data_IF_514828501092
#
_entry.id   IF_514828501092
#
_cell.length_a   1.000
_cell.length_b   1.000
_cell.length_c   1.000
_cell.angle_alpha   90.00
_cell.angle_beta   90.00
_cell.angle_gamma   90.00
#
_symmetry.space_group_name_H-M   'P 1'
#
loop_
_entity.id
_entity.type
_entity.pdbx_description
1 polymer ?
2 branched ?
3 branched ?
4 non-polymer ?
5 non-polymer ?
6 non-polymer ?
7 non-polymer ?
8 non-polymer ?
9 water ?
#
# COMPACT_ATOMS: atom_id res chain seq x y z
N UNK A 10 -9.63 11.66 -5.50
CA UNK A 10 -10.28 12.86 -4.82
C UNK A 10 -9.39 14.12 -4.86
N UNK A 11 -10.03 15.28 -4.68
CA UNK A 11 -9.31 16.54 -4.89
C UNK A 11 -8.33 16.89 -3.82
N UNK A 12 -8.34 16.18 -2.69
CA UNK A 12 -7.25 16.33 -1.68
C UNK A 12 -6.10 15.34 -1.79
N UNK A 13 -6.12 14.57 -2.85
CA UNK A 13 -5.09 13.57 -3.09
C UNK A 13 -3.74 14.26 -3.19
N UNK A 14 -2.75 13.75 -2.45
CA UNK A 14 -1.38 14.33 -2.51
C UNK A 14 -1.11 15.24 -1.30
N UNK A 15 -2.18 15.65 -0.63
CA UNK A 15 -2.04 16.44 0.59
C UNK A 15 -1.93 15.52 1.77
N UNK A 16 -1.27 16.03 2.80
CA UNK A 16 -1.12 15.35 4.07
C UNK A 16 -1.56 16.28 5.18
N UNK A 17 -2.55 15.87 5.90
CA UNK A 17 -3.06 16.61 7.05
C UNK A 17 -2.45 15.96 8.28
N UNK A 18 -1.70 16.77 9.01
CA UNK A 18 -1.08 16.37 10.25
C UNK A 18 -1.94 16.92 11.34
N UNK A 19 -2.45 16.03 12.18
CA UNK A 19 -3.36 16.38 13.26
C UNK A 19 -2.69 16.07 14.60
N UNK A 20 -3.14 16.76 15.64
CA UNK A 20 -2.66 16.58 16.99
C UNK A 20 -3.78 16.25 17.98
N UNK A 21 -5.02 16.12 17.50
CA UNK A 21 -6.08 15.63 18.34
C UNK A 21 -7.08 14.90 17.46
N UNK A 22 -7.86 14.01 18.11
CA UNK A 22 -8.91 13.23 17.47
C UNK A 22 -9.88 14.16 16.71
N UNK A 23 -10.26 13.76 15.48
CA UNK A 23 -11.26 14.48 14.67
C UNK A 23 -12.61 13.90 15.13
N UNK A 24 -13.53 14.75 15.64
CA UNK A 24 -14.87 14.35 16.02
C UNK A 24 -15.81 14.62 14.88
N UNK A 25 -16.50 13.59 14.44
CA UNK A 25 -17.54 13.76 13.45
C UNK A 25 -18.88 13.64 14.16
N UNK A 26 -19.70 14.69 14.04
CA UNK A 26 -20.93 14.77 14.81
C UNK A 26 -22.05 13.90 14.22
N UNK A 27 -23.08 13.61 15.08
CA UNK A 27 -24.23 12.85 14.59
C UNK A 27 -24.78 13.52 13.35
N UNK A 28 -25.04 12.73 12.32
CA UNK A 28 -25.73 13.31 11.18
C UNK A 28 -24.75 13.88 10.18
N UNK A 29 -23.48 14.09 10.56
CA UNK A 29 -22.52 14.67 9.61
C UNK A 29 -21.62 13.62 8.95
N UNK A 30 -21.16 13.94 7.73
CA UNK A 30 -20.24 13.07 6.91
C UNK A 30 -18.94 13.81 6.74
N UNK A 31 -17.88 13.23 7.29
CA UNK A 31 -16.50 13.75 7.05
C UNK A 31 -16.00 13.12 5.78
N UNK A 32 -15.78 13.93 4.75
CA UNK A 32 -15.27 13.44 3.43
C UNK A 32 -13.88 13.96 3.24
N UNK A 33 -12.84 13.11 3.36
CA UNK A 33 -11.53 13.56 3.18
C UNK A 33 -11.07 13.82 1.79
N UNK A 34 -11.87 13.44 0.80
CA UNK A 34 -11.54 13.69 -0.60
C UNK A 34 -10.15 13.17 -0.94
N UNK A 35 -9.76 12.08 -0.29
CA UNK A 35 -8.46 11.47 -0.59
C UNK A 35 -7.28 11.95 0.20
N UNK A 36 -7.51 12.80 1.18
CA UNK A 36 -6.43 13.27 2.03
C UNK A 36 -5.78 12.09 2.80
N UNK A 37 -4.47 12.22 3.03
CA UNK A 37 -3.76 11.33 3.94
C UNK A 37 -3.61 12.02 5.27
N UNK A 38 -3.96 11.35 6.36
CA UNK A 38 -3.84 11.87 7.72
C UNK A 38 -2.69 11.19 8.50
N UNK A 39 -1.87 12.05 9.10
CA UNK A 39 -0.83 11.62 9.99
C UNK A 39 -1.06 12.25 11.37
N UNK A 40 -1.23 11.40 12.33
CA UNK A 40 -1.44 11.85 13.69
C UNK A 40 -0.17 11.99 14.47
N UNK A 41 -0.09 13.11 15.21
CA UNK A 41 1.06 13.52 16.05
C UNK A 41 0.61 13.47 17.50
N UNK A 42 1.44 12.90 18.38
CA UNK A 42 1.16 12.99 19.82
C UNK A 42 -0.04 12.17 20.33
N UNK A 43 -0.54 11.26 19.50
CA UNK A 43 -1.74 10.48 19.77
C UNK A 43 -1.50 9.00 19.88
N UNK A 44 -0.24 8.61 19.91
CA UNK A 44 0.11 7.18 19.88
C UNK A 44 1.16 6.86 18.85
N UNK A 45 1.79 5.71 19.08
CA UNK A 45 2.86 5.26 18.19
C UNK A 45 2.41 4.10 17.26
N UNK A 46 1.14 3.66 17.39
CA UNK A 46 0.62 2.54 16.62
C UNK A 46 1.08 1.18 17.18
N UNK A 47 1.67 1.13 18.39
CA UNK A 47 2.02 -0.12 19.03
C UNK A 47 0.75 -0.78 19.60
N UNK A 48 0.98 -1.83 20.39
CA UNK A 48 -0.10 -2.56 21.04
C UNK A 48 -0.55 -1.93 22.37
N UNK A 49 0.01 -0.76 22.69
CA UNK A 49 -0.38 0.01 23.86
C UNK A 49 -1.87 0.32 23.77
N UNK A 50 -2.58 0.13 24.90
CA UNK A 50 -4.02 0.36 24.89
C UNK A 50 -4.43 1.80 25.23
N UNK A 51 -3.43 2.71 25.35
CA UNK A 51 -3.76 4.06 25.83
C UNK A 51 -3.62 5.10 24.71
N UNK A 52 -3.78 4.69 23.47
CA UNK A 52 -3.63 5.60 22.37
C UNK A 52 -4.94 6.28 22.03
N UNK A 53 -4.87 7.42 21.33
CA UNK A 53 -6.08 8.11 20.94
C UNK A 53 -6.61 7.63 19.58
N UNK A 54 -7.94 7.64 19.40
CA UNK A 54 -8.47 7.39 18.07
C UNK A 54 -8.11 8.57 17.14
N UNK A 55 -7.86 8.27 15.91
CA UNK A 55 -7.76 9.27 14.85
C UNK A 55 -9.09 10.04 14.61
N UNK A 56 -10.15 9.24 14.55
CA UNK A 56 -11.53 9.73 14.37
C UNK A 56 -12.42 9.18 15.45
N UNK A 57 -13.34 10.01 15.96
CA UNK A 57 -14.50 9.55 16.77
C UNK A 57 -15.72 9.84 16.00
N UNK A 58 -16.48 8.81 15.68
CA UNK A 58 -17.70 8.96 14.91
C UNK A 58 -18.86 8.76 15.86
N UNK A 59 -19.50 9.89 16.15
CA UNK A 59 -20.68 9.85 16.97
C UNK A 59 -21.79 9.05 16.30
N UNK A 60 -22.80 8.68 17.08
CA UNK A 60 -23.93 7.95 16.51
C UNK A 60 -24.46 8.70 15.30
N UNK A 61 -24.60 7.97 14.19
CA UNK A 61 -25.16 8.50 12.94
C UNK A 61 -24.17 9.37 12.16
N UNK A 62 -22.89 9.37 12.54
CA UNK A 62 -21.85 10.05 11.78
C UNK A 62 -21.21 9.06 10.75
N UNK A 63 -20.79 9.62 9.61
CA UNK A 63 -20.16 8.87 8.53
C UNK A 63 -18.79 9.41 8.20
N UNK A 64 -17.96 8.60 7.62
CA UNK A 64 -16.62 8.94 7.23
C UNK A 64 -16.31 8.34 5.88
N UNK A 65 -15.66 9.13 5.02
CA UNK A 65 -15.31 8.62 3.72
C UNK A 65 -14.06 9.19 3.16
N UNK A 66 -13.31 8.38 2.40
CA UNK A 66 -12.31 8.91 1.50
C UNK A 66 -11.12 9.51 2.29
N UNK A 67 -10.62 8.79 3.29
CA UNK A 67 -9.36 9.19 3.91
C UNK A 67 -8.39 8.05 4.04
N UNK A 68 -7.14 8.40 3.87
CA UNK A 68 -6.03 7.46 4.04
C UNK A 68 -5.44 7.76 5.44
N UNK A 69 -5.28 6.76 6.30
CA UNK A 69 -4.72 6.93 7.58
C UNK A 69 -3.35 6.35 7.52
N UNK A 70 -2.38 7.24 7.57
CA UNK A 70 -0.99 6.85 7.58
C UNK A 70 -0.58 6.31 8.95
N UNK A 71 0.60 5.69 9.00
CA UNK A 71 1.24 5.44 10.27
C UNK A 71 1.55 6.79 10.93
N UNK A 72 1.47 6.90 12.26
CA UNK A 72 1.02 5.84 13.17
C UNK A 72 -0.52 5.72 13.24
N UNK A 73 -1.04 4.50 13.24
CA UNK A 73 -2.46 4.33 13.21
C UNK A 73 -3.18 4.52 14.55
N UNK A 74 -2.38 4.65 15.64
CA UNK A 74 -2.90 5.04 16.98
C UNK A 74 -4.02 4.07 17.36
N UNK A 75 -5.16 4.56 17.86
CA UNK A 75 -6.31 3.72 18.06
C UNK A 75 -7.40 3.85 17.02
N UNK A 76 -7.02 4.17 15.80
CA UNK A 76 -7.91 4.03 14.66
C UNK A 76 -9.21 4.83 14.78
N UNK A 77 -10.30 4.24 14.36
CA UNK A 77 -11.57 4.93 14.29
C UNK A 77 -12.49 4.37 15.38
N UNK A 78 -13.06 5.20 16.22
CA UNK A 78 -14.02 4.78 17.24
C UNK A 78 -15.42 5.15 16.75
N UNK A 79 -16.30 4.15 16.68
CA UNK A 79 -17.64 4.27 16.16
C UNK A 79 -18.65 4.06 17.28
N UNK A 80 -19.58 4.97 17.36
CA UNK A 80 -20.64 4.92 18.40
C UNK A 80 -22.01 4.47 17.88
N UNK A 81 -22.04 3.96 16.66
CA UNK A 81 -23.18 3.21 16.18
C UNK A 81 -23.80 3.97 15.05
N UNK A 82 -24.39 3.21 14.09
CA UNK A 82 -25.10 3.81 12.92
C UNK A 82 -24.13 4.66 12.10
N UNK A 83 -23.04 4.02 11.67
CA UNK A 83 -21.94 4.71 11.01
C UNK A 83 -21.65 3.98 9.69
N UNK A 84 -21.37 4.75 8.67
CA UNK A 84 -20.86 4.23 7.40
C UNK A 84 -19.45 4.75 7.22
N UNK A 85 -18.50 3.82 7.05
CA UNK A 85 -17.09 4.13 6.91
C UNK A 85 -16.72 3.64 5.51
N UNK A 86 -16.54 4.56 4.57
CA UNK A 86 -16.47 4.22 3.18
C UNK A 86 -15.11 4.70 2.68
N UNK A 87 -14.45 3.83 1.91
CA UNK A 87 -13.22 4.18 1.22
C UNK A 87 -12.20 4.71 2.22
N UNK A 88 -12.01 3.98 3.30
CA UNK A 88 -10.97 4.34 4.24
C UNK A 88 -9.83 3.32 4.11
N UNK A 89 -8.58 3.82 4.03
CA UNK A 89 -7.43 2.96 3.86
C UNK A 89 -6.56 3.17 5.07
N UNK A 90 -6.29 2.09 5.79
CA UNK A 90 -5.33 2.10 6.82
C UNK A 90 -4.01 1.55 6.27
N UNK A 91 -3.06 2.44 6.06
CA UNK A 91 -1.74 2.08 5.53
C UNK A 91 -0.98 1.21 6.50
N UNK A 92 -1.26 1.42 7.78
CA UNK A 92 -0.55 0.71 8.82
C UNK A 92 -1.40 0.79 10.07
N UNK A 93 -2.15 -0.26 10.32
CA UNK A 93 -3.07 -0.28 11.45
C UNK A 93 -2.27 -0.12 12.69
N UNK A 94 -2.84 0.66 13.58
CA UNK A 94 -2.21 0.89 14.86
C UNK A 94 -2.58 -0.25 15.87
N UNK A 95 -3.07 0.15 17.05
CA UNK A 95 -3.48 -0.87 18.03
C UNK A 95 -4.57 -1.75 17.46
N UNK A 96 -5.58 -1.11 16.89
CA UNK A 96 -6.58 -1.72 16.11
C UNK A 96 -7.01 -0.64 15.07
N UNK A 97 -7.75 -1.03 14.06
CA UNK A 97 -8.18 -0.12 12.99
C UNK A 97 -9.45 0.60 13.27
N UNK A 98 -10.41 -0.13 13.82
CA UNK A 98 -11.78 0.45 14.06
C UNK A 98 -12.38 -0.31 15.19
N UNK A 99 -13.00 0.42 16.13
CA UNK A 99 -13.64 -0.14 17.28
C UNK A 99 -15.12 0.28 17.33
N UNK A 100 -16.03 -0.68 17.53
CA UNK A 100 -17.44 -0.36 17.77
C UNK A 100 -17.61 -0.25 19.30
N UNK A 101 -17.94 0.97 19.72
CA UNK A 101 -17.93 1.34 21.09
C UNK A 101 -19.33 1.35 21.74
N UNK A 102 -20.35 1.43 20.91
CA UNK A 102 -21.72 1.49 21.36
C UNK A 102 -22.67 0.89 20.29
N UNK A 103 -23.93 0.68 20.69
CA UNK A 103 -24.90 -0.11 19.92
C UNK A 103 -25.41 0.47 18.61
N UNK A 104 -25.31 -0.31 17.53
CA UNK A 104 -25.89 0.21 16.25
C UNK A 104 -25.33 -0.64 15.15
N UNK A 105 -25.66 -0.21 13.94
CA UNK A 105 -25.14 -0.82 12.73
C UNK A 105 -23.89 -0.06 12.29
N UNK A 106 -22.83 -0.80 11.99
CA UNK A 106 -21.62 -0.14 11.48
C UNK A 106 -21.21 -0.89 10.23
N UNK A 107 -20.99 -0.08 9.16
CA UNK A 107 -20.66 -0.55 7.86
C UNK A 107 -19.21 -0.09 7.54
N UNK A 108 -18.32 -0.99 7.08
CA UNK A 108 -17.08 -0.59 6.48
C UNK A 108 -17.19 -1.05 5.06
N UNK A 109 -17.12 -0.12 4.12
CA UNK A 109 -17.37 -0.37 2.71
C UNK A 109 -16.17 0.16 1.94
N UNK A 110 -15.54 -0.70 1.15
CA UNK A 110 -14.41 -0.28 0.39
C UNK A 110 -13.19 -0.10 1.27
N UNK A 111 -12.09 0.30 0.64
CA UNK A 111 -10.87 0.55 1.36
C UNK A 111 -10.12 -0.74 1.69
N UNK A 112 -9.18 -0.60 2.59
CA UNK A 112 -8.30 -1.69 2.89
C UNK A 112 -7.51 -1.44 4.17
N UNK A 113 -6.87 -2.46 4.70
CA UNK A 113 -6.04 -2.33 5.85
C UNK A 113 -4.81 -3.23 5.71
N UNK A 114 -3.68 -2.77 6.23
CA UNK A 114 -2.45 -3.57 6.24
C UNK A 114 -1.74 -3.46 7.57
N UNK A 115 -1.03 -4.48 7.94
CA UNK A 115 -0.01 -4.43 9.03
C UNK A 115 -0.67 -4.20 10.41
N UNK A 116 -1.64 -5.06 10.71
CA UNK A 116 -2.30 -5.12 12.04
C UNK A 116 -1.64 -6.18 12.84
N UNK A 117 -0.91 -5.79 13.88
CA UNK A 117 -0.22 -6.73 14.77
C UNK A 117 -1.19 -7.65 15.47
N UNK A 118 -2.41 -7.12 15.74
CA UNK A 118 -3.42 -7.90 16.47
C UNK A 118 -4.73 -7.74 15.69
N UNK A 119 -5.74 -7.10 16.21
CA UNK A 119 -7.01 -7.02 15.53
C UNK A 119 -7.12 -5.87 14.57
N UNK A 120 -7.90 -6.03 13.51
CA UNK A 120 -8.29 -4.93 12.65
C UNK A 120 -9.56 -4.31 13.32
N UNK A 121 -10.66 -5.04 13.42
CA UNK A 121 -11.91 -4.55 13.89
C UNK A 121 -12.19 -5.13 15.26
N UNK A 122 -12.51 -4.27 16.22
CA UNK A 122 -12.70 -4.64 17.61
C UNK A 122 -14.12 -4.27 17.99
N UNK A 123 -14.93 -5.25 18.42
CA UNK A 123 -16.34 -4.99 18.70
C UNK A 123 -16.58 -5.12 20.20
N UNK A 124 -16.87 -3.97 20.79
CA UNK A 124 -16.96 -3.82 22.26
C UNK A 124 -18.39 -3.58 22.75
N UNK A 125 -19.36 -3.61 21.85
CA UNK A 125 -20.78 -3.42 22.20
C UNK A 125 -21.63 -4.28 21.21
N UNK A 126 -22.86 -4.64 21.59
CA UNK A 126 -23.70 -5.35 20.67
C UNK A 126 -23.92 -4.53 19.45
N UNK A 127 -23.86 -5.16 18.29
CA UNK A 127 -23.90 -4.41 17.02
C UNK A 127 -24.15 -5.37 15.86
N UNK A 128 -24.52 -4.77 14.75
CA UNK A 128 -24.52 -5.36 13.49
C UNK A 128 -23.33 -4.76 12.72
N UNK A 129 -22.36 -5.57 12.33
CA UNK A 129 -21.11 -5.09 11.75
C UNK A 129 -20.82 -5.71 10.40
N UNK A 130 -20.84 -4.86 9.39
CA UNK A 130 -20.67 -5.32 8.05
C UNK A 130 -19.37 -4.83 7.39
N UNK A 131 -18.58 -5.75 6.84
CA UNK A 131 -17.37 -5.42 6.09
C UNK A 131 -17.63 -5.83 4.67
N UNK A 132 -17.56 -4.87 3.78
CA UNK A 132 -17.93 -5.09 2.36
C UNK A 132 -16.83 -4.54 1.41
N UNK A 133 -16.43 -5.35 0.44
CA UNK A 133 -15.52 -4.90 -0.57
C UNK A 133 -14.29 -4.32 0.11
N UNK A 134 -13.63 -5.22 0.80
CA UNK A 134 -12.54 -4.82 1.62
C UNK A 134 -11.39 -5.83 1.46
N UNK A 135 -10.13 -5.32 1.50
CA UNK A 135 -8.95 -6.15 1.49
C UNK A 135 -8.17 -5.89 2.78
N UNK A 136 -7.56 -6.92 3.30
CA UNK A 136 -6.64 -6.72 4.39
C UNK A 136 -5.48 -7.72 4.29
N UNK A 137 -4.29 -7.24 4.59
CA UNK A 137 -3.05 -8.04 4.44
C UNK A 137 -2.17 -7.87 5.66
N UNK A 138 -1.66 -8.98 6.17
CA UNK A 138 -0.72 -8.98 7.30
C UNK A 138 -1.40 -8.54 8.56
N UNK A 139 -2.28 -9.39 9.07
CA UNK A 139 -3.09 -9.07 10.21
C UNK A 139 -3.11 -10.19 11.18
N UNK A 140 -3.42 -9.90 12.44
CA UNK A 140 -3.56 -10.99 13.46
C UNK A 140 -5.00 -11.56 13.34
N UNK A 141 -6.03 -10.70 13.39
CA UNK A 141 -7.42 -11.11 13.23
C UNK A 141 -8.15 -10.00 12.50
N UNK A 142 -9.11 -10.35 11.65
CA UNK A 142 -9.96 -9.32 11.08
C UNK A 142 -10.96 -8.75 12.07
N UNK A 143 -11.64 -9.62 12.80
CA UNK A 143 -12.68 -9.16 13.74
C UNK A 143 -12.54 -9.87 15.03
N UNK A 144 -12.57 -9.10 16.15
CA UNK A 144 -12.55 -9.61 17.50
C UNK A 144 -13.68 -9.04 18.31
N UNK A 145 -14.67 -9.85 18.72
CA UNK A 145 -15.56 -9.40 19.76
C UNK A 145 -14.79 -9.39 21.05
N UNK A 146 -14.98 -8.31 21.84
CA UNK A 146 -14.16 -8.19 23.02
C UNK A 146 -14.15 -9.50 23.86
N UNK A 147 -12.97 -9.86 24.34
CA UNK A 147 -12.84 -11.11 24.99
C UNK A 147 -13.75 -11.29 26.18
N UNK A 148 -14.22 -12.53 26.32
CA UNK A 148 -15.07 -12.97 27.41
C UNK A 148 -16.36 -12.28 27.52
N UNK A 149 -16.79 -11.54 26.51
CA UNK A 149 -18.10 -10.94 26.57
C UNK A 149 -19.10 -11.85 25.84
N UNK A 150 -20.34 -11.77 26.27
CA UNK A 150 -21.40 -12.67 25.79
C UNK A 150 -22.62 -11.95 25.23
N UNK A 151 -22.55 -10.63 25.01
CA UNK A 151 -23.55 -9.93 24.23
C UNK A 151 -23.47 -10.40 22.78
N UNK A 152 -24.45 -10.04 22.00
CA UNK A 152 -24.56 -10.55 20.65
C UNK A 152 -24.02 -9.55 19.65
N UNK A 153 -23.14 -10.02 18.78
CA UNK A 153 -22.85 -9.29 17.56
C UNK A 153 -23.20 -10.20 16.39
N UNK A 154 -23.61 -9.55 15.30
CA UNK A 154 -23.77 -10.18 14.01
C UNK A 154 -22.84 -9.52 13.02
N UNK A 155 -21.94 -10.33 12.50
CA UNK A 155 -20.96 -9.85 11.56
C UNK A 155 -21.22 -10.40 10.19
N UNK A 156 -21.07 -9.54 9.21
CA UNK A 156 -21.16 -9.89 7.82
C UNK A 156 -19.86 -9.57 7.10
N UNK A 157 -19.30 -10.52 6.39
CA UNK A 157 -18.11 -10.31 5.60
C UNK A 157 -18.51 -10.62 4.17
N UNK A 158 -18.59 -9.55 3.33
CA UNK A 158 -19.11 -9.67 2.00
C UNK A 158 -18.09 -9.10 1.00
N UNK A 159 -17.58 -9.95 0.10
CA UNK A 159 -16.59 -9.53 -0.83
C UNK A 159 -15.32 -9.05 -0.13
N UNK A 160 -14.76 -9.91 0.72
CA UNK A 160 -13.64 -9.59 1.50
C UNK A 160 -12.50 -10.52 1.15
N UNK A 161 -11.30 -9.98 1.02
CA UNK A 161 -10.12 -10.73 0.62
C UNK A 161 -9.05 -10.46 1.64
N UNK A 162 -8.55 -11.55 2.22
CA UNK A 162 -7.59 -11.49 3.29
C UNK A 162 -6.33 -12.25 2.92
N UNK A 163 -5.16 -11.79 3.40
CA UNK A 163 -3.88 -12.43 3.12
C UNK A 163 -3.06 -12.39 4.39
N UNK A 164 -2.51 -13.52 4.80
CA UNK A 164 -1.52 -13.61 5.88
C UNK A 164 -2.17 -13.20 7.20
N UNK A 165 -3.06 -14.10 7.64
CA UNK A 165 -3.87 -13.93 8.85
C UNK A 165 -3.26 -14.81 9.93
N UNK A 166 -2.61 -14.18 10.91
CA UNK A 166 -1.76 -14.92 11.85
C UNK A 166 -2.52 -15.77 12.83
N UNK A 167 -3.65 -15.19 13.27
CA UNK A 167 -4.45 -15.83 14.33
C UNK A 167 -5.70 -16.43 13.72
N UNK A 168 -6.66 -15.63 13.27
CA UNK A 168 -7.87 -16.14 12.67
C UNK A 168 -8.64 -15.01 11.99
N UNK A 169 -9.58 -15.33 11.16
CA UNK A 169 -10.40 -14.30 10.58
C UNK A 169 -11.22 -13.54 11.61
N UNK A 170 -11.94 -14.32 12.43
CA UNK A 170 -12.76 -13.72 13.45
C UNK A 170 -12.84 -14.58 14.67
N UNK A 171 -12.92 -13.92 15.83
CA UNK A 171 -12.91 -14.56 17.15
C UNK A 171 -14.00 -13.91 18.01
N UNK A 172 -14.78 -14.73 18.69
CA UNK A 172 -15.79 -14.29 19.68
C UNK A 172 -15.84 -15.34 20.76
N UNK A 173 -16.14 -14.89 21.96
CA UNK A 173 -16.39 -15.77 23.11
C UNK A 173 -17.85 -15.81 23.48
N UNK A 174 -18.72 -15.43 22.52
CA UNK A 174 -20.14 -15.29 22.76
C UNK A 174 -20.93 -16.38 21.98
N UNK A 175 -21.58 -17.33 22.66
CA UNK A 175 -22.42 -18.30 21.94
C UNK A 175 -23.57 -17.78 21.09
N UNK A 176 -24.06 -16.57 21.39
CA UNK A 176 -25.21 -16.03 20.67
C UNK A 176 -24.75 -15.22 19.47
N UNK A 177 -23.45 -14.89 19.37
CA UNK A 177 -23.00 -14.11 18.25
C UNK A 177 -22.99 -14.94 16.96
N UNK A 178 -23.05 -14.27 15.83
CA UNK A 178 -23.07 -14.95 14.52
C UNK A 178 -22.19 -14.24 13.52
N UNK A 179 -21.61 -15.00 12.64
CA UNK A 179 -20.84 -14.49 11.49
C UNK A 179 -21.40 -15.10 10.25
N UNK A 180 -21.66 -14.25 9.27
CA UNK A 180 -22.20 -14.58 7.94
C UNK A 180 -21.20 -14.14 6.91
N UNK A 181 -20.86 -14.97 5.94
CA UNK A 181 -19.93 -14.54 4.91
C UNK A 181 -20.43 -14.91 3.51
N UNK A 182 -19.97 -14.12 2.54
CA UNK A 182 -20.36 -14.20 1.17
C UNK A 182 -19.22 -13.66 0.34
N UNK A 183 -18.67 -14.54 -0.49
CA UNK A 183 -17.49 -14.16 -1.35
C UNK A 183 -16.34 -13.73 -0.43
N UNK A 184 -15.93 -14.68 0.42
CA UNK A 184 -14.84 -14.45 1.28
C UNK A 184 -13.66 -15.24 0.77
N UNK A 185 -12.50 -14.57 0.54
CA UNK A 185 -11.30 -15.22 0.07
C UNK A 185 -10.16 -15.06 1.02
N UNK A 186 -9.59 -16.16 1.49
CA UNK A 186 -8.59 -16.11 2.53
C UNK A 186 -7.38 -16.89 2.09
N UNK A 187 -6.20 -16.27 2.14
CA UNK A 187 -4.94 -16.91 1.82
C UNK A 187 -4.02 -16.90 3.07
N UNK A 188 -3.55 -18.05 3.50
CA UNK A 188 -2.51 -18.18 4.54
C UNK A 188 -3.09 -17.85 5.91
N UNK A 189 -4.07 -18.67 6.29
CA UNK A 189 -4.71 -18.68 7.59
C UNK A 189 -4.95 -20.12 8.00
N UNK A 190 -4.29 -20.53 9.10
CA UNK A 190 -4.45 -21.86 9.65
C UNK A 190 -5.88 -22.16 10.21
N UNK A 191 -6.56 -21.12 10.71
CA UNK A 191 -7.77 -21.22 11.54
C UNK A 191 -8.77 -20.08 11.17
N UNK A 192 -9.85 -20.36 10.44
CA UNK A 192 -10.74 -19.29 10.02
C UNK A 192 -11.47 -18.66 11.20
N UNK A 193 -12.22 -19.43 12.01
CA UNK A 193 -13.14 -18.81 12.96
C UNK A 193 -12.96 -19.46 14.30
N UNK A 194 -12.75 -18.64 15.33
CA UNK A 194 -12.62 -19.09 16.72
C UNK A 194 -13.83 -18.61 17.50
N UNK A 195 -14.91 -19.34 17.39
CA UNK A 195 -16.17 -19.07 18.08
C UNK A 195 -16.42 -20.30 18.98
N UNK A 196 -17.30 -20.20 19.97
CA UNK A 196 -17.63 -21.35 20.80
C UNK A 196 -18.11 -22.56 20.01
N UNK A 197 -18.91 -22.39 18.97
CA UNK A 197 -19.24 -23.46 18.09
C UNK A 197 -19.21 -22.98 16.63
N UNK A 198 -18.75 -23.91 15.78
CA UNK A 198 -18.67 -23.57 14.38
C UNK A 198 -20.00 -23.37 13.72
N UNK A 199 -21.04 -23.88 14.34
CA UNK A 199 -22.40 -23.61 13.82
C UNK A 199 -22.87 -22.17 13.95
N UNK A 200 -22.07 -21.32 14.60
CA UNK A 200 -22.33 -19.88 14.65
C UNK A 200 -21.89 -19.16 13.42
N UNK A 201 -21.26 -19.86 12.51
CA UNK A 201 -20.71 -19.31 11.27
C UNK A 201 -21.54 -19.83 10.08
N UNK A 202 -21.96 -18.91 9.16
CA UNK A 202 -22.88 -19.25 8.11
C UNK A 202 -22.42 -18.58 6.83
N UNK A 203 -22.65 -19.23 5.70
CA UNK A 203 -22.57 -18.58 4.39
C UNK A 203 -23.88 -17.99 3.97
N UNK A 204 -23.86 -17.06 3.01
CA UNK A 204 -25.06 -16.66 2.35
C UNK A 204 -24.77 -16.17 0.95
N UNK B 9 33.55 0.69 -13.07
CA UNK B 9 33.30 1.23 -14.45
C UNK B 9 33.82 2.68 -14.57
N UNK B 10 33.24 3.61 -13.79
CA UNK B 10 33.56 5.06 -13.87
C UNK B 10 34.63 5.60 -12.90
N UNK B 11 34.96 6.88 -13.05
CA UNK B 11 36.06 7.44 -12.30
C UNK B 11 35.77 7.50 -10.77
N UNK B 12 34.51 7.47 -10.34
CA UNK B 12 34.15 7.52 -8.90
C UNK B 12 33.91 6.15 -8.25
N UNK B 13 34.15 5.10 -9.05
CA UNK B 13 34.02 3.75 -8.57
C UNK B 13 34.96 3.56 -7.36
N UNK B 14 34.44 2.97 -6.26
CA UNK B 14 35.21 2.81 -5.04
C UNK B 14 34.93 3.95 -4.08
N UNK B 15 34.23 5.01 -4.54
CA UNK B 15 33.78 6.07 -3.60
C UNK B 15 32.34 5.90 -3.13
N UNK B 16 32.05 6.42 -1.94
CA UNK B 16 30.75 6.33 -1.37
C UNK B 16 30.34 7.74 -0.91
N UNK B 17 29.16 8.16 -1.24
CA UNK B 17 28.58 9.41 -0.79
C UNK B 17 27.52 9.08 0.20
N UNK B 18 27.74 9.51 1.44
CA UNK B 18 26.78 9.36 2.51
C UNK B 18 25.96 10.63 2.59
N UNK B 19 24.65 10.47 2.49
CA UNK B 19 23.76 11.58 2.50
C UNK B 19 22.78 11.47 3.65
N UNK B 20 22.28 12.63 4.08
CA UNK B 20 21.25 12.70 5.14
C UNK B 20 19.98 13.41 4.68
N UNK B 21 19.91 13.76 3.40
CA UNK B 21 18.65 14.24 2.80
C UNK B 21 18.68 13.92 1.32
N UNK B 22 17.47 13.95 0.75
CA UNK B 22 17.27 13.75 -0.66
C UNK B 22 18.19 14.64 -1.52
N UNK B 23 18.83 14.00 -2.50
CA UNK B 23 19.59 14.72 -3.52
C UNK B 23 18.52 15.24 -4.51
N UNK B 24 18.43 16.54 -4.62
CA UNK B 24 17.58 17.15 -5.62
C UNK B 24 18.42 17.38 -6.87
N UNK B 25 17.93 16.85 -8.00
CA UNK B 25 18.49 17.12 -9.32
C UNK B 25 17.54 18.10 -10.02
N UNK B 26 18.04 19.30 -10.24
CA UNK B 26 17.22 20.41 -10.73
C UNK B 26 16.84 20.21 -12.18
N UNK B 27 15.76 20.88 -12.59
CA UNK B 27 15.25 20.87 -13.96
C UNK B 27 16.36 20.97 -15.02
N UNK B 28 16.44 19.99 -15.90
CA UNK B 28 17.41 20.04 -17.02
C UNK B 28 18.81 19.63 -16.71
N UNK B 29 19.09 19.28 -15.45
CA UNK B 29 20.44 18.94 -15.08
C UNK B 29 20.59 17.45 -15.18
N UNK B 30 21.81 17.01 -15.46
CA UNK B 30 22.15 15.62 -15.29
C UNK B 30 23.11 15.41 -14.12
N UNK B 31 22.72 14.51 -13.25
CA UNK B 31 23.55 14.08 -12.18
C UNK B 31 24.29 12.85 -12.68
N UNK B 32 25.61 12.93 -12.84
CA UNK B 32 26.40 11.77 -13.22
C UNK B 32 27.26 11.37 -12.02
N UNK B 33 26.98 10.25 -11.39
CA UNK B 33 27.74 9.77 -10.28
C UNK B 33 29.07 9.16 -10.63
N UNK B 34 29.31 8.88 -11.91
CA UNK B 34 30.53 8.19 -12.43
C UNK B 34 30.85 6.95 -11.59
N UNK B 35 29.80 6.22 -11.14
CA UNK B 35 30.01 4.98 -10.45
C UNK B 35 30.04 5.07 -8.94
N UNK B 36 29.80 6.26 -8.42
CA UNK B 36 29.68 6.45 -6.97
C UNK B 36 28.55 5.57 -6.38
N UNK B 37 28.73 5.15 -5.15
CA UNK B 37 27.66 4.53 -4.39
C UNK B 37 27.08 5.49 -3.40
N UNK B 38 25.78 5.53 -3.31
CA UNK B 38 25.07 6.38 -2.40
C UNK B 38 24.55 5.54 -1.22
N UNK B 39 24.79 6.05 0.00
CA UNK B 39 24.27 5.45 1.23
C UNK B 39 23.53 6.49 2.09
N UNK B 40 22.22 6.33 2.20
CA UNK B 40 21.34 7.27 2.88
C UNK B 40 21.22 6.92 4.34
N UNK B 41 21.38 7.95 5.16
CA UNK B 41 21.21 7.91 6.62
C UNK B 41 20.05 8.76 7.06
N UNK B 42 19.19 8.20 7.92
CA UNK B 42 18.17 8.96 8.56
C UNK B 42 17.02 9.24 7.60
N UNK B 43 16.95 8.47 6.50
CA UNK B 43 15.95 8.73 5.47
C UNK B 43 14.96 7.58 5.24
N UNK B 44 15.11 6.56 6.06
CA UNK B 44 14.31 5.37 5.90
C UNK B 44 15.15 4.10 6.12
N UNK B 45 14.47 3.00 6.28
CA UNK B 45 15.11 1.72 6.51
C UNK B 45 14.96 0.78 5.32
N UNK B 46 14.33 1.22 4.22
CA UNK B 46 14.03 0.31 3.11
C UNK B 46 12.92 -0.70 3.32
N UNK B 47 12.13 -0.54 4.38
CA UNK B 47 11.00 -1.43 4.65
C UNK B 47 9.88 -1.00 3.72
N UNK B 48 8.71 -1.61 3.98
CA UNK B 48 7.52 -1.23 3.27
C UNK B 48 6.75 -0.02 3.80
N UNK B 49 7.27 0.63 4.84
CA UNK B 49 6.60 1.85 5.32
C UNK B 49 6.57 2.86 4.18
N UNK B 50 5.45 3.58 4.10
CA UNK B 50 5.17 4.57 3.05
C UNK B 50 5.70 5.95 3.34
N UNK B 51 6.42 6.12 4.44
CA UNK B 51 6.81 7.44 4.93
C UNK B 51 8.34 7.73 4.86
N UNK B 52 8.99 7.10 3.87
CA UNK B 52 10.43 7.25 3.74
C UNK B 52 10.72 8.30 2.70
N UNK B 53 11.93 8.84 2.78
CA UNK B 53 12.35 9.82 1.81
C UNK B 53 12.94 9.19 0.58
N UNK B 54 12.75 9.87 -0.54
CA UNK B 54 13.48 9.41 -1.77
C UNK B 54 14.99 9.69 -1.66
N UNK B 55 15.81 8.81 -2.22
CA UNK B 55 17.26 9.04 -2.27
C UNK B 55 17.50 10.26 -3.21
N UNK B 56 16.82 10.30 -4.37
CA UNK B 56 16.91 11.37 -5.40
C UNK B 56 15.52 11.82 -5.77
N UNK B 57 15.40 13.11 -6.03
CA UNK B 57 14.28 13.73 -6.72
C UNK B 57 14.81 14.28 -7.99
N UNK B 58 14.22 13.86 -9.09
CA UNK B 58 14.55 14.36 -10.43
C UNK B 58 13.40 15.27 -10.84
N UNK B 59 13.69 16.55 -10.86
CA UNK B 59 12.71 17.54 -11.29
C UNK B 59 12.43 17.30 -12.79
N UNK B 60 11.39 17.94 -13.32
CA UNK B 60 11.09 17.93 -14.77
C UNK B 60 12.38 18.06 -15.55
N UNK B 61 12.63 17.14 -16.49
CA UNK B 61 13.76 17.29 -17.41
C UNK B 61 15.13 16.88 -16.88
N UNK B 62 15.20 16.58 -15.59
CA UNK B 62 16.45 16.14 -14.98
C UNK B 62 16.74 14.67 -15.32
N UNK B 63 18.02 14.33 -15.29
CA UNK B 63 18.47 12.96 -15.56
C UNK B 63 19.43 12.51 -14.47
N UNK B 64 19.62 11.19 -14.36
CA UNK B 64 20.50 10.61 -13.38
C UNK B 64 21.24 9.50 -14.10
N UNK B 65 22.55 9.40 -13.91
CA UNK B 65 23.27 8.31 -14.47
C UNK B 65 24.35 7.86 -13.56
N UNK B 66 24.70 6.59 -13.72
CA UNK B 66 25.93 6.02 -13.16
C UNK B 66 26.05 6.12 -11.64
N UNK B 67 24.97 5.75 -10.94
CA UNK B 67 25.01 5.65 -9.43
C UNK B 67 24.58 4.27 -9.01
N UNK B 68 25.18 3.81 -7.92
CA UNK B 68 24.80 2.60 -7.26
C UNK B 68 24.06 3.09 -6.03
N UNK B 69 22.82 2.64 -5.83
CA UNK B 69 22.07 2.97 -4.61
C UNK B 69 22.23 1.81 -3.62
N UNK B 70 22.98 2.06 -2.54
CA UNK B 70 23.21 1.00 -1.56
C UNK B 70 21.96 0.90 -0.68
N UNK B 71 21.87 -0.17 0.09
CA UNK B 71 20.86 -0.24 1.16
C UNK B 71 21.20 0.83 2.21
N UNK B 72 20.19 1.52 2.80
CA UNK B 72 18.77 1.30 2.63
C UNK B 72 18.25 2.06 1.46
N UNK B 73 17.39 1.41 0.73
CA UNK B 73 16.85 2.01 -0.49
C UNK B 73 15.85 3.11 -0.34
N UNK B 74 15.31 3.19 0.87
CA UNK B 74 14.41 4.27 1.30
C UNK B 74 13.26 4.30 0.27
N UNK B 75 12.87 5.47 -0.21
CA UNK B 75 11.86 5.57 -1.22
C UNK B 75 12.45 5.85 -2.64
N UNK B 76 13.68 5.38 -2.84
CA UNK B 76 14.20 5.30 -4.19
C UNK B 76 14.27 6.64 -4.92
N UNK B 77 13.93 6.64 -6.20
CA UNK B 77 14.09 7.83 -6.99
C UNK B 77 12.68 8.30 -7.27
N UNK B 78 12.44 9.57 -7.07
CA UNK B 78 11.18 10.22 -7.49
C UNK B 78 11.33 11.06 -8.75
N UNK B 79 10.60 10.75 -9.80
CA UNK B 79 10.72 11.36 -11.11
C UNK B 79 9.51 12.20 -11.42
N UNK B 80 9.74 13.47 -11.70
CA UNK B 80 8.67 14.37 -12.03
C UNK B 80 8.38 14.56 -13.49
N UNK B 81 9.04 13.77 -14.33
CA UNK B 81 8.65 13.73 -15.73
C UNK B 81 9.80 14.16 -16.63
N UNK B 82 9.89 13.53 -17.82
CA UNK B 82 10.88 13.86 -18.82
C UNK B 82 12.24 13.64 -18.24
N UNK B 83 12.45 12.40 -17.72
CA UNK B 83 13.69 12.03 -17.09
C UNK B 83 14.30 10.82 -17.74
N UNK B 84 15.64 10.75 -17.72
CA UNK B 84 16.32 9.54 -18.12
C UNK B 84 17.18 9.09 -16.94
N UNK B 85 17.04 7.83 -16.56
CA UNK B 85 17.76 7.19 -15.45
C UNK B 85 18.56 6.06 -16.06
N UNK B 86 19.89 6.26 -16.09
CA UNK B 86 20.80 5.49 -16.89
C UNK B 86 21.80 4.75 -15.99
N UNK B 87 22.00 3.47 -16.23
CA UNK B 87 23.02 2.77 -15.50
C UNK B 87 22.91 3.12 -14.03
N UNK B 88 21.70 2.93 -13.48
CA UNK B 88 21.47 2.96 -12.03
C UNK B 88 21.29 1.56 -11.51
N UNK B 89 22.01 1.22 -10.46
CA UNK B 89 21.95 -0.07 -9.85
C UNK B 89 21.37 0.09 -8.46
N UNK B 90 20.25 -0.57 -8.21
CA UNK B 90 19.69 -0.64 -6.90
C UNK B 90 20.18 -1.95 -6.27
N UNK B 91 21.12 -1.87 -5.34
CA UNK B 91 21.62 -3.07 -4.70
C UNK B 91 20.56 -3.70 -3.82
N UNK B 92 19.62 -2.89 -3.26
CA UNK B 92 18.57 -3.46 -2.45
C UNK B 92 17.44 -2.44 -2.44
N UNK B 93 16.43 -2.70 -3.25
CA UNK B 93 15.33 -1.80 -3.40
C UNK B 93 14.71 -1.62 -2.03
N UNK B 94 14.31 -0.39 -1.81
CA UNK B 94 13.64 0.00 -0.58
C UNK B 94 12.10 -0.22 -0.73
N UNK B 95 11.31 0.80 -0.41
CA UNK B 95 9.87 0.61 -0.46
C UNK B 95 9.51 0.36 -1.92
N UNK B 96 10.08 1.17 -2.83
CA UNK B 96 10.01 0.94 -4.24
C UNK B 96 11.32 1.57 -4.77
N UNK B 97 11.63 1.28 -6.01
CA UNK B 97 12.91 1.71 -6.61
C UNK B 97 12.81 3.06 -7.26
N UNK B 98 11.73 3.29 -8.00
CA UNK B 98 11.51 4.54 -8.66
C UNK B 98 10.02 4.76 -8.87
N UNK B 99 9.60 6.02 -8.61
CA UNK B 99 8.25 6.46 -8.74
C UNK B 99 8.11 7.59 -9.72
N UNK B 100 7.15 7.48 -10.61
CA UNK B 100 6.74 8.61 -11.48
C UNK B 100 5.68 9.35 -10.73
N UNK B 101 6.04 10.58 -10.38
CA UNK B 101 5.20 11.43 -9.53
C UNK B 101 4.41 12.45 -10.30
N UNK B 102 4.82 12.73 -11.52
CA UNK B 102 4.12 13.73 -12.30
C UNK B 102 4.24 13.35 -13.79
N UNK B 103 3.44 13.99 -14.63
CA UNK B 103 3.38 13.61 -16.04
C UNK B 103 4.67 13.78 -16.82
N UNK B 104 4.82 12.94 -17.81
CA UNK B 104 5.92 13.03 -18.75
C UNK B 104 6.45 11.68 -19.21
N UNK B 105 7.62 11.68 -19.82
CA UNK B 105 8.23 10.47 -20.29
C UNK B 105 9.37 10.17 -19.34
N UNK B 106 9.44 8.93 -18.93
CA UNK B 106 10.52 8.48 -18.01
C UNK B 106 11.10 7.24 -18.56
N UNK B 107 12.41 7.22 -18.66
CA UNK B 107 13.07 6.07 -19.21
C UNK B 107 14.11 5.61 -18.22
N UNK B 108 14.15 4.30 -17.96
CA UNK B 108 15.18 3.64 -17.20
C UNK B 108 15.94 2.79 -18.18
N UNK B 109 17.23 3.08 -18.35
CA UNK B 109 18.06 2.46 -19.35
C UNK B 109 19.27 1.85 -18.66
N UNK B 110 19.56 0.58 -18.89
CA UNK B 110 20.70 -0.04 -18.21
C UNK B 110 20.44 -0.19 -16.72
N UNK B 111 21.47 -0.75 -16.08
CA UNK B 111 21.38 -0.99 -14.67
C UNK B 111 20.52 -2.19 -14.26
N UNK B 112 20.20 -2.21 -12.97
CA UNK B 112 19.53 -3.38 -12.40
C UNK B 112 18.96 -3.11 -11.03
N UNK B 113 18.09 -3.99 -10.59
CA UNK B 113 17.49 -3.86 -9.26
C UNK B 113 17.35 -5.22 -8.65
N UNK B 114 17.50 -5.29 -7.33
CA UNK B 114 17.42 -6.55 -6.63
C UNK B 114 16.65 -6.37 -5.32
N UNK B 115 15.97 -7.42 -4.86
CA UNK B 115 15.43 -7.50 -3.49
C UNK B 115 14.36 -6.42 -3.28
N UNK B 116 13.35 -6.38 -4.15
CA UNK B 116 12.20 -5.51 -3.95
C UNK B 116 11.05 -6.29 -3.34
N UNK B 117 10.69 -5.99 -2.11
CA UNK B 117 9.62 -6.71 -1.47
C UNK B 117 8.27 -6.50 -2.16
N UNK B 118 8.09 -5.38 -2.85
CA UNK B 118 6.81 -5.13 -3.43
C UNK B 118 7.17 -4.62 -4.83
N UNK B 119 6.80 -3.40 -5.16
CA UNK B 119 7.01 -2.88 -6.51
C UNK B 119 8.42 -2.35 -6.71
N UNK B 120 8.95 -2.55 -7.91
CA UNK B 120 10.16 -1.84 -8.35
C UNK B 120 9.77 -0.44 -8.85
N UNK B 121 8.95 -0.40 -9.91
CA UNK B 121 8.57 0.87 -10.49
C UNK B 121 7.10 1.14 -10.20
N UNK B 122 6.83 2.35 -9.70
CA UNK B 122 5.52 2.77 -9.19
C UNK B 122 5.08 3.98 -10.00
N UNK B 123 3.94 3.84 -10.71
CA UNK B 123 3.53 4.89 -11.66
C UNK B 123 2.29 5.59 -11.12
N UNK B 124 2.48 6.84 -10.68
CA UNK B 124 1.43 7.55 -9.97
C UNK B 124 0.87 8.73 -10.74
N UNK B 125 1.27 8.86 -12.00
CA UNK B 125 0.76 9.94 -12.86
C UNK B 125 0.80 9.41 -14.29
N UNK B 126 -0.04 9.95 -15.16
CA UNK B 126 -0.08 9.59 -16.58
C UNK B 126 1.33 9.82 -17.11
N UNK B 127 1.85 8.84 -17.86
CA UNK B 127 3.21 8.88 -18.31
C UNK B 127 3.42 7.88 -19.43
N UNK B 128 4.55 8.05 -20.12
CA UNK B 128 5.11 7.00 -20.93
C UNK B 128 6.33 6.54 -20.14
N UNK B 129 6.39 5.26 -19.86
CA UNK B 129 7.42 4.69 -18.99
C UNK B 129 8.12 3.58 -19.71
N UNK B 130 9.42 3.74 -20.00
CA UNK B 130 10.14 2.73 -20.76
C UNK B 130 11.30 2.21 -19.95
N UNK B 131 11.38 0.88 -19.84
CA UNK B 131 12.48 0.16 -19.16
C UNK B 131 13.23 -0.60 -20.23
N UNK B 132 14.52 -0.28 -20.38
CA UNK B 132 15.32 -0.80 -21.47
C UNK B 132 16.64 -1.34 -20.98
N UNK B 133 17.01 -2.53 -21.42
CA UNK B 133 18.27 -3.13 -21.14
C UNK B 133 18.48 -3.24 -19.61
N UNK B 134 17.56 -3.93 -18.92
CA UNK B 134 17.45 -3.87 -17.49
C UNK B 134 17.27 -5.29 -16.91
N UNK B 135 17.89 -5.60 -15.79
CA UNK B 135 17.63 -6.85 -15.15
C UNK B 135 17.11 -6.56 -13.73
N UNK B 136 16.20 -7.43 -13.28
CA UNK B 136 15.79 -7.38 -11.86
C UNK B 136 15.64 -8.79 -11.33
N UNK B 137 16.00 -8.99 -10.08
CA UNK B 137 15.95 -10.25 -9.43
C UNK B 137 15.33 -10.13 -8.04
N UNK B 138 14.43 -11.04 -7.70
CA UNK B 138 13.76 -11.15 -6.36
C UNK B 138 12.93 -9.89 -6.11
N UNK B 139 11.82 -9.84 -6.86
CA UNK B 139 10.93 -8.71 -6.85
C UNK B 139 9.50 -9.11 -6.66
N UNK B 140 8.65 -8.19 -6.15
CA UNK B 140 7.23 -8.43 -6.14
C UNK B 140 6.61 -8.20 -7.48
N UNK B 141 6.78 -7.01 -7.96
CA UNK B 141 6.27 -6.62 -9.25
C UNK B 141 7.28 -5.68 -9.91
N UNK B 142 7.44 -5.78 -11.22
CA UNK B 142 8.25 -4.82 -11.90
C UNK B 142 7.63 -3.45 -11.98
N UNK B 143 6.35 -3.37 -12.42
CA UNK B 143 5.67 -2.13 -12.57
C UNK B 143 4.25 -2.16 -12.03
N UNK B 144 3.88 -1.15 -11.24
CA UNK B 144 2.58 -1.01 -10.73
C UNK B 144 2.05 0.36 -11.04
N UNK B 145 0.99 0.46 -11.86
CA UNK B 145 0.27 1.72 -11.91
C UNK B 145 -0.51 1.83 -10.54
N UNK B 146 -0.49 2.99 -9.94
CA UNK B 146 -1.16 3.23 -8.70
C UNK B 146 -2.54 2.63 -8.63
N UNK B 147 -2.74 1.87 -7.57
CA UNK B 147 -3.99 1.10 -7.42
C UNK B 147 -5.23 1.95 -7.63
N UNK B 148 -6.14 1.36 -8.36
CA UNK B 148 -7.45 1.89 -8.59
C UNK B 148 -7.52 3.14 -9.47
N UNK B 149 -6.39 3.64 -9.91
CA UNK B 149 -6.37 4.79 -10.81
C UNK B 149 -6.73 4.33 -12.24
N UNK B 150 -7.37 5.22 -12.97
CA UNK B 150 -7.82 4.85 -14.28
C UNK B 150 -7.33 5.78 -15.41
N UNK B 151 -6.37 6.64 -15.08
CA UNK B 151 -5.67 7.40 -16.06
C UNK B 151 -4.77 6.44 -16.91
N UNK B 152 -4.25 6.95 -18.00
CA UNK B 152 -3.52 6.15 -18.99
C UNK B 152 -2.05 6.27 -18.74
N UNK B 153 -1.40 5.12 -18.59
CA UNK B 153 0.05 5.00 -18.78
C UNK B 153 0.33 4.12 -19.98
N UNK B 154 1.47 4.37 -20.61
CA UNK B 154 1.98 3.46 -21.61
C UNK B 154 3.34 3.00 -21.16
N UNK B 155 3.49 1.70 -21.01
CA UNK B 155 4.72 1.09 -20.51
C UNK B 155 5.37 0.37 -21.67
N UNK B 156 6.69 0.54 -21.80
CA UNK B 156 7.47 -0.23 -22.74
C UNK B 156 8.52 -1.02 -21.97
N UNK B 157 8.56 -2.32 -22.15
CA UNK B 157 9.61 -3.19 -21.59
C UNK B 157 10.44 -3.79 -22.72
N UNK B 158 11.65 -3.32 -22.85
CA UNK B 158 12.54 -3.67 -23.97
C UNK B 158 13.84 -4.19 -23.49
N UNK B 159 14.18 -5.43 -23.87
CA UNK B 159 15.42 -6.08 -23.42
C UNK B 159 15.48 -6.09 -21.85
N UNK B 160 14.45 -6.66 -21.27
CA UNK B 160 14.30 -6.81 -19.81
C UNK B 160 14.29 -8.25 -19.38
N UNK B 161 15.10 -8.62 -18.38
CA UNK B 161 15.19 -9.98 -17.92
C UNK B 161 14.90 -9.96 -16.44
N UNK B 162 13.96 -10.78 -16.01
CA UNK B 162 13.46 -10.79 -14.62
C UNK B 162 13.58 -12.18 -14.01
N UNK B 163 14.09 -12.27 -12.78
CA UNK B 163 14.16 -13.51 -12.07
C UNK B 163 13.43 -13.44 -10.76
N UNK B 164 12.54 -14.38 -10.53
CA UNK B 164 11.88 -14.58 -9.21
C UNK B 164 10.97 -13.40 -8.96
N UNK B 165 9.82 -13.43 -9.63
CA UNK B 165 8.82 -12.40 -9.56
C UNK B 165 7.63 -12.97 -8.79
N UNK B 166 7.41 -12.45 -7.56
CA UNK B 166 6.43 -13.03 -6.64
C UNK B 166 4.99 -12.71 -6.92
N UNK B 167 4.71 -11.56 -7.50
CA UNK B 167 3.33 -11.19 -7.75
C UNK B 167 3.03 -11.23 -9.25
N UNK B 168 3.63 -10.31 -10.01
CA UNK B 168 3.48 -10.27 -11.41
C UNK B 168 4.48 -9.30 -12.02
N UNK B 169 4.63 -9.37 -13.33
CA UNK B 169 5.49 -8.38 -13.99
C UNK B 169 4.91 -6.99 -13.87
N UNK B 170 3.66 -6.79 -14.27
CA UNK B 170 3.10 -5.49 -14.23
C UNK B 170 1.61 -5.57 -13.97
N UNK B 171 1.07 -4.58 -13.28
CA UNK B 171 -0.30 -4.61 -12.88
C UNK B 171 -0.87 -3.18 -12.91
N UNK B 172 -2.03 -3.04 -13.55
CA UNK B 172 -2.74 -1.75 -13.62
C UNK B 172 -4.23 -2.04 -13.46
N UNK B 173 -4.93 -1.10 -12.83
CA UNK B 173 -6.42 -1.17 -12.77
C UNK B 173 -7.05 -0.32 -13.81
N UNK B 174 -6.26 0.30 -14.67
CA UNK B 174 -6.81 1.19 -15.73
C UNK B 174 -7.17 0.39 -16.98
N UNK B 175 -8.36 0.57 -17.51
CA UNK B 175 -8.75 -0.14 -18.75
C UNK B 175 -8.19 0.51 -19.98
N UNK B 176 -7.49 1.66 -19.85
CA UNK B 176 -6.91 2.37 -21.05
C UNK B 176 -5.39 2.34 -21.06
N UNK B 177 -4.78 1.90 -19.98
CA UNK B 177 -3.30 1.78 -19.99
C UNK B 177 -2.84 0.67 -20.96
N UNK B 178 -1.55 0.76 -21.36
CA UNK B 178 -0.98 -0.09 -22.43
C UNK B 178 0.38 -0.57 -21.98
N UNK B 179 0.68 -1.83 -22.21
CA UNK B 179 2.04 -2.37 -21.95
C UNK B 179 2.48 -2.99 -23.25
N UNK B 180 3.64 -2.54 -23.74
CA UNK B 180 4.27 -3.03 -24.95
C UNK B 180 5.60 -3.67 -24.58
N UNK B 181 5.87 -4.86 -25.05
CA UNK B 181 7.14 -5.51 -24.72
C UNK B 181 7.85 -6.09 -25.91
N UNK B 182 9.17 -6.08 -25.82
CA UNK B 182 10.07 -6.59 -26.82
C UNK B 182 11.28 -7.17 -26.17
N UNK B 183 11.41 -8.49 -26.18
CA UNK B 183 12.53 -9.24 -25.51
C UNK B 183 12.39 -8.98 -24.03
N UNK B 184 11.33 -9.58 -23.49
CA UNK B 184 11.02 -9.62 -22.06
C UNK B 184 11.16 -11.09 -21.66
N UNK B 185 12.14 -11.43 -20.80
CA UNK B 185 12.42 -12.79 -20.44
C UNK B 185 12.19 -12.92 -18.96
N UNK B 186 11.31 -13.83 -18.52
CA UNK B 186 10.87 -13.89 -17.14
C UNK B 186 11.01 -15.28 -16.56
N UNK B 187 11.81 -15.43 -15.52
CA UNK B 187 12.02 -16.66 -14.88
C UNK B 187 11.38 -16.71 -13.52
N UNK B 188 10.66 -17.78 -13.22
CA UNK B 188 10.00 -18.03 -11.92
C UNK B 188 9.03 -16.94 -11.57
N UNK B 189 7.98 -16.94 -12.33
CA UNK B 189 6.84 -16.04 -12.27
C UNK B 189 5.54 -16.83 -12.65
N UNK B 190 4.52 -16.78 -11.81
CA UNK B 190 3.26 -17.47 -12.03
C UNK B 190 2.40 -16.71 -13.04
N UNK B 191 2.34 -15.39 -12.91
CA UNK B 191 1.44 -14.53 -13.71
C UNK B 191 2.20 -13.32 -14.21
N UNK B 192 2.10 -13.09 -15.48
CA UNK B 192 2.83 -12.00 -16.11
C UNK B 192 2.13 -10.67 -15.89
N UNK B 193 0.91 -10.50 -16.39
CA UNK B 193 0.28 -9.20 -16.44
C UNK B 193 -1.06 -9.24 -15.83
N UNK B 194 -1.35 -8.30 -14.96
CA UNK B 194 -2.69 -8.14 -14.28
C UNK B 194 -3.21 -6.79 -14.74
N UNK B 195 -3.82 -6.76 -15.92
CA UNK B 195 -4.53 -5.60 -16.42
C UNK B 195 -5.98 -6.01 -16.65
N UNK B 196 -6.87 -5.01 -16.80
CA UNK B 196 -8.29 -5.39 -16.94
C UNK B 196 -8.57 -6.29 -18.15
N UNK B 197 -7.86 -6.07 -19.24
CA UNK B 197 -7.99 -6.92 -20.46
C UNK B 197 -6.63 -7.22 -21.06
N UNK B 198 -6.50 -8.47 -21.52
CA UNK B 198 -5.32 -8.90 -22.17
C UNK B 198 -5.03 -8.15 -23.48
N UNK B 199 -6.08 -7.52 -24.00
CA UNK B 199 -5.92 -6.65 -25.16
C UNK B 199 -5.05 -5.42 -24.94
N UNK B 200 -4.80 -5.08 -23.66
CA UNK B 200 -3.96 -3.98 -23.29
C UNK B 200 -2.49 -4.27 -23.37
N UNK B 201 -2.12 -5.55 -23.64
CA UNK B 201 -0.74 -6.01 -23.67
C UNK B 201 -0.42 -6.31 -25.10
N UNK B 202 0.72 -5.77 -25.55
CA UNK B 202 1.13 -5.80 -26.94
C UNK B 202 2.61 -6.18 -27.05
N UNK B 203 2.95 -6.87 -28.10
CA UNK B 203 4.34 -7.10 -28.53
C UNK B 203 4.71 -6.13 -29.64
N UNK B 204 6.01 -5.86 -29.70
CA UNK B 204 6.58 -5.13 -30.83
C UNK B 204 7.99 -5.59 -31.10
#
# INVERSE_FOLDING_TARGET
>A
MAHHHHHHVGTNTGGVLVITDTIIVKSGQTYDGKGIKIIAQGMGDGSQSENQKPIFKLEKGANLKNVIIGAPGCDGIHCYGDNVVENVVWEDVGEDALTVKSEGVVEVIGGSAKEAADAVFQLNAPCTFKVKNFTATNIGKLVRQNGNTTFKVVIYLEDVTLNNVKSCVAKSDSPVSELWYHNLNVNNCKTLFEFPSQSQIHQY
>B
MAHHHHHHVGTNTGGVLVITDTIIVKSGQTYDGKGIKIIAQGMGDGSQSENQKPIFKLEKGANLKNVIIGAPGCDGIHCYGDNVVENVVWEDVGEDALTVKSEGVVEVIGGSAKEAADAVFQLNAPCTFKVKNFTATNIGKLVRQNGNTTFKVVIYLEDVTLNNVKSCVAKSDSPVSELWYHNLNVNNCKTLFEFPSQSQIHQY
#
